data_IF_528083233586
#
_entry.id   IF_528083233586
#
_cell.length_a   1.000
_cell.length_b   1.000
_cell.length_c   1.000
_cell.angle_alpha   90.00
_cell.angle_beta   90.00
_cell.angle_gamma   90.00
#
_symmetry.space_group_name_H-M   'P 1'
#
loop_
_entity.id
_entity.type
_entity.pdbx_description
1 polymer ?
#
# COMPACT_ATOMS: atom_id res chain seq x y z
N UNK A 1 -6.70 -0.22 -92.35
CA UNK A 1 -7.31 -0.04 -90.56
C UNK A 1 -6.87 0.46 -90.09
N UNK A 2 -6.73 1.34 -89.33
CA UNK A 2 -6.47 2.08 -88.60
C UNK A 2 -7.41 1.68 -87.12
N UNK A 3 -6.21 1.51 -86.27
CA UNK A 3 -6.91 1.06 -84.69
C UNK A 3 -6.92 2.51 -83.85
N UNK A 4 -7.79 2.96 -83.43
CA UNK A 4 -8.04 4.23 -82.84
C UNK A 4 -8.44 4.07 -81.28
N UNK A 5 -7.50 2.83 -80.75
CA UNK A 5 -7.45 2.54 -79.26
C UNK A 5 -6.26 2.98 -78.46
N UNK A 6 -5.32 3.79 -78.98
CA UNK A 6 -4.25 3.90 -78.36
C UNK A 6 -4.31 5.50 -77.51
N UNK A 7 -5.14 6.16 -78.05
CA UNK A 7 -4.88 7.48 -77.61
C UNK A 7 -5.65 7.43 -76.20
N UNK A 8 -6.84 6.89 -76.12
CA UNK A 8 -7.48 6.74 -74.61
C UNK A 8 -6.71 6.02 -73.36
N UNK A 9 -6.20 4.89 -73.13
CA UNK A 9 -5.64 4.64 -72.71
C UNK A 9 -4.36 5.20 -72.23
N UNK A 10 -3.89 5.83 -72.53
CA UNK A 10 -2.52 6.91 -72.41
C UNK A 10 -2.61 8.33 -71.53
N UNK A 11 -3.84 8.39 -71.69
CA UNK A 11 -4.96 9.20 -71.44
C UNK A 11 -5.29 8.88 -70.12
N UNK A 12 -6.01 8.12 -69.92
CA UNK A 12 -6.10 7.14 -68.70
C UNK A 12 -4.73 7.38 -67.56
N UNK A 13 -3.80 6.39 -68.27
CA UNK A 13 -2.88 6.23 -67.41
C UNK A 13 -2.52 7.68 -66.36
N UNK A 14 -2.66 8.76 -67.28
CA UNK A 14 -1.82 10.08 -66.39
C UNK A 14 -2.84 10.48 -65.92
N UNK A 15 -3.96 10.44 -66.03
CA UNK A 15 -5.25 10.62 -65.00
C UNK A 15 -5.00 10.17 -63.61
N UNK A 16 -4.92 8.71 -64.03
CA UNK A 16 -4.87 7.40 -62.71
C UNK A 16 -3.88 7.63 -62.26
N UNK A 17 -2.65 8.36 -62.66
CA UNK A 17 -0.73 8.82 -61.89
C UNK A 17 -1.45 10.05 -61.45
N UNK A 18 -1.55 10.95 -61.41
CA UNK A 18 -2.00 12.10 -61.08
C UNK A 18 -2.99 12.16 -59.90
N UNK A 19 -4.03 11.11 -59.95
CA UNK A 19 -5.19 10.49 -58.64
C UNK A 19 -4.12 9.79 -57.49
N UNK A 20 -3.54 9.09 -58.46
CA UNK A 20 -2.78 8.11 -56.97
C UNK A 20 -1.48 8.86 -56.54
N UNK A 21 -0.71 9.93 -57.52
CA UNK A 21 0.20 10.72 -56.63
C UNK A 21 -0.64 11.94 -55.67
N UNK A 22 -1.87 12.18 -55.43
CA UNK A 22 -2.33 12.86 -54.74
C UNK A 22 -2.58 12.08 -53.65
N UNK A 23 -2.84 11.02 -53.54
CA UNK A 23 -3.89 9.83 -52.54
C UNK A 23 -2.29 9.55 -51.93
N UNK A 24 -1.37 9.47 -52.47
CA UNK A 24 -0.32 8.58 -51.61
C UNK A 24 0.79 10.25 -51.40
N UNK A 25 0.50 11.30 -51.83
CA UNK A 25 0.93 12.46 -51.23
C UNK A 25 0.23 12.99 -49.77
N UNK A 26 -1.12 12.84 -49.94
CA UNK A 26 -1.88 13.33 -48.79
C UNK A 26 -1.45 11.95 -47.81
N UNK A 27 -1.49 10.42 -47.94
CA UNK A 27 -0.86 9.55 -47.37
C UNK A 27 0.46 9.81 -46.60
N UNK A 28 1.24 10.45 -47.23
CA UNK A 28 2.69 11.01 -46.52
C UNK A 28 2.66 12.05 -45.75
N UNK A 29 1.68 13.25 -45.93
CA UNK A 29 1.87 14.12 -45.06
C UNK A 29 1.25 13.40 -43.78
N UNK A 30 0.05 12.74 -43.71
CA UNK A 30 -0.68 12.10 -42.77
C UNK A 30 0.33 11.69 -42.03
N UNK A 31 1.04 10.59 -42.40
CA UNK A 31 2.52 9.32 -42.18
C UNK A 31 3.21 10.65 -41.23
N UNK A 32 4.03 11.70 -41.78
CA UNK A 32 4.57 12.31 -41.22
C UNK A 32 4.25 13.43 -40.09
N UNK A 33 2.92 13.81 -40.43
CA UNK A 33 1.81 14.17 -38.76
C UNK A 33 1.89 13.19 -37.29
N UNK A 34 1.83 11.91 -37.72
CA UNK A 34 1.51 10.88 -36.93
C UNK A 34 2.93 10.69 -36.25
N UNK A 35 4.23 10.36 -37.05
CA UNK A 35 5.57 10.43 -37.09
C UNK A 35 6.21 11.51 -36.07
N UNK A 36 5.71 12.02 -36.50
CA UNK A 36 6.21 14.11 -35.54
C UNK A 36 5.44 13.85 -34.22
N UNK A 37 4.09 13.76 -34.39
CA UNK A 37 3.02 13.22 -32.83
C UNK A 37 4.10 12.41 -32.06
N UNK A 38 4.40 10.96 -32.61
CA UNK A 38 4.98 9.84 -31.95
C UNK A 38 6.48 10.39 -31.18
N UNK A 39 7.17 11.00 -32.00
CA UNK A 39 8.59 11.51 -31.99
C UNK A 39 8.33 12.84 -30.56
N UNK A 40 7.15 13.67 -30.34
CA UNK A 40 7.23 14.77 -29.67
C UNK A 40 6.57 13.76 -28.16
N UNK A 41 5.47 13.28 -28.23
CA UNK A 41 5.43 12.23 -27.35
C UNK A 41 6.43 10.93 -26.78
N UNK A 42 7.37 10.84 -27.22
CA UNK A 42 8.22 9.88 -26.89
C UNK A 42 9.40 10.83 -26.25
N UNK A 43 9.74 11.99 -27.04
CA UNK A 43 10.21 12.60 -26.51
C UNK A 43 10.33 13.82 -25.64
N UNK A 44 9.67 14.41 -25.63
CA UNK A 44 9.44 15.72 -25.21
C UNK A 44 8.61 15.75 -24.10
N UNK A 45 7.49 14.86 -24.13
CA UNK A 45 6.52 14.20 -23.20
C UNK A 45 7.20 13.11 -22.69
N UNK A 46 8.03 12.05 -22.56
CA UNK A 46 8.50 11.14 -21.86
C UNK A 46 8.33 11.38 -20.63
N UNK A 47 8.86 11.84 -19.66
CA UNK A 47 8.72 12.61 -18.54
C UNK A 47 7.66 12.40 -17.73
N UNK A 48 6.43 12.95 -18.40
CA UNK A 48 5.46 12.90 -17.75
C UNK A 48 4.26 11.80 -18.10
N UNK A 49 4.48 11.16 -19.22
CA UNK A 49 3.78 10.04 -19.47
C UNK A 49 4.67 8.64 -18.46
N UNK A 50 5.89 8.80 -18.32
CA UNK A 50 6.30 7.55 -17.44
C UNK A 50 5.89 8.07 -16.34
N UNK A 51 5.87 9.25 -15.15
CA UNK A 51 6.00 9.66 -14.11
C UNK A 51 3.70 9.60 -13.77
N UNK A 52 3.29 9.21 -15.17
CA UNK A 52 1.59 8.97 -14.69
C UNK A 52 1.70 7.46 -14.91
N UNK A 53 2.52 7.28 -15.68
CA UNK A 53 2.43 5.46 -15.71
C UNK A 53 2.94 4.40 -14.61
N UNK A 54 3.80 5.20 -13.88
CA UNK A 54 4.20 4.93 -12.54
C UNK A 54 3.36 4.98 -11.71
N UNK A 55 3.24 5.99 -11.57
CA UNK A 55 1.92 6.45 -10.48
C UNK A 55 0.63 5.09 -10.36
N UNK A 56 0.08 4.95 -11.86
CA UNK A 56 -0.55 3.89 -11.98
C UNK A 56 -0.53 2.39 -11.33
N UNK A 57 0.55 2.14 -12.09
CA UNK A 57 1.37 1.06 -11.73
C UNK A 57 1.78 0.92 -10.57
N UNK A 58 2.44 2.09 -9.12
CA UNK A 58 2.80 1.92 -8.37
C UNK A 58 2.24 2.10 -7.28
N UNK A 59 1.84 1.33 -6.29
CA UNK A 59 0.70 1.84 -4.82
C UNK A 59 2.34 2.05 -3.81
N UNK A 60 2.61 3.33 -2.95
CA UNK A 60 3.20 3.49 -2.34
C UNK A 60 2.64 3.17 -1.26
N UNK A 61 2.86 2.44 -0.05
CA UNK A 61 2.25 2.52 1.04
C UNK A 61 3.98 2.82 1.91
N UNK A 62 3.17 4.04 3.13
CA UNK A 62 4.30 4.36 4.26
C UNK A 62 4.34 3.48 5.21
N UNK A 63 5.22 3.01 5.54
CA UNK A 63 5.09 1.61 6.75
C UNK A 63 5.70 2.88 7.93
N UNK A 64 5.07 2.26 9.26
CA UNK A 64 5.71 3.18 10.46
C UNK A 64 7.38 2.34 10.72
N UNK A 65 7.91 3.46 11.40
CA UNK A 65 9.17 3.48 11.29
C UNK A 65 9.43 2.51 12.72
N UNK A 66 10.53 2.11 12.89
CA UNK A 66 10.87 1.26 14.25
C UNK A 66 11.18 2.54 15.19
N UNK A 67 10.97 1.88 16.26
CA UNK A 67 11.25 3.34 17.56
C UNK A 67 12.48 2.67 17.63
N UNK A 68 13.68 3.83 18.23
CA UNK A 68 14.69 3.62 18.76
C UNK A 68 15.26 3.10 20.27
N UNK A 69 15.62 2.21 20.09
CA UNK A 69 16.21 1.50 21.72
C UNK A 69 16.35 2.27 22.87
N UNK A 70 15.88 2.37 23.86
CA UNK A 70 16.41 2.91 24.89
C UNK A 70 17.58 1.93 25.60
N UNK A 71 18.53 2.47 26.12
CA UNK A 71 19.70 1.40 26.70
C UNK A 71 19.48 2.01 28.24
N UNK A 72 20.14 2.09 29.19
CA UNK A 72 21.04 1.85 30.80
C UNK A 72 22.57 2.63 30.33
N UNK A 73 23.23 3.13 31.31
CA UNK A 73 24.35 3.06 31.16
C UNK A 73 25.25 2.01 31.07
N UNK A 74 24.87 0.93 31.46
CA UNK A 74 25.46 -0.13 30.93
C UNK A 74 25.53 -1.15 29.93
N UNK A 75 24.77 -0.38 29.00
CA UNK A 75 23.90 -0.90 27.48
C UNK A 75 22.55 -2.21 27.41
N UNK A 76 22.24 -1.86 28.93
CA UNK A 76 20.88 -2.77 29.39
C UNK A 76 20.36 -2.47 28.42
N UNK A 77 19.03 -2.79 27.69
CA UNK A 77 18.08 -2.42 26.83
C UNK A 77 16.92 -2.55 28.10
N UNK A 78 16.57 -0.62 28.70
CA UNK A 78 15.51 -0.93 29.04
C UNK A 78 14.21 -0.65 28.61
N UNK A 79 13.95 -0.28 26.92
CA UNK A 79 12.76 0.00 26.16
C UNK A 79 13.07 -0.51 24.76
N UNK A 80 12.75 -1.81 24.25
CA UNK A 80 12.88 -2.74 23.08
C UNK A 80 11.98 -2.22 22.35
N UNK A 81 11.90 -3.05 21.50
CA UNK A 81 11.10 -3.41 20.43
C UNK A 81 10.96 -4.89 20.23
N UNK A 82 9.72 -6.01 19.98
CA UNK A 82 9.35 -6.99 19.91
C UNK A 82 8.52 -7.03 19.14
N UNK A 83 8.70 -8.38 18.00
CA UNK A 83 8.11 -8.45 16.72
C UNK A 83 7.02 -9.16 17.08
N UNK A 84 5.83 -9.06 16.92
CA UNK A 84 4.37 -9.45 17.55
C UNK A 84 3.21 -9.48 16.22
N UNK A 85 2.35 -10.25 15.82
CA UNK A 85 1.87 -10.82 15.33
C UNK A 85 0.36 -11.09 15.05
N UNK A 86 -0.16 -9.18 14.87
CA UNK A 86 -1.50 -8.90 14.99
C UNK A 86 -1.98 -9.76 13.90
N UNK A 87 -3.73 -10.20 13.61
CA UNK A 87 -4.41 -10.76 12.77
C UNK A 87 -5.47 -9.56 12.86
N UNK A 88 -5.75 -9.22 11.38
CA UNK A 88 -6.55 -8.05 10.98
C UNK A 88 -7.61 -8.78 10.25
N UNK A 89 -8.67 -8.60 10.39
CA UNK A 89 -10.15 -9.14 9.74
C UNK A 89 -10.66 -7.97 8.41
N UNK A 90 -10.50 -8.04 7.25
CA UNK A 90 -11.59 -6.89 6.53
C UNK A 90 -12.76 -7.70 6.29
N UNK A 91 -14.24 -6.97 6.86
CA UNK A 91 -15.05 -7.92 6.80
C UNK A 91 -15.69 -7.99 5.13
N UNK A 92 -14.97 -6.66 4.03
CA UNK A 92 -16.03 -6.77 2.84
C UNK A 92 -15.59 -8.18 1.77
N UNK A 93 -14.19 -9.03 2.71
CA UNK A 93 -13.66 -9.93 1.73
C UNK A 93 -13.95 -11.41 2.30
N UNK A 94 -14.75 -11.35 3.64
CA UNK A 94 -15.12 -12.19 3.88
C UNK A 94 -16.71 -12.81 3.37
N UNK A 95 -16.80 -14.01 2.38
CA UNK A 95 -18.52 -14.04 2.31
C UNK A 95 -19.57 -15.06 3.31
N UNK A 96 -18.78 -15.07 4.27
CA UNK A 96 -19.70 -15.95 5.69
C UNK A 96 -18.88 -15.65 6.75
N UNK A 97 -19.30 -14.24 7.37
CA UNK A 97 -18.68 -14.13 8.92
C UNK A 97 -18.52 -15.29 9.82
N UNK A 98 -19.68 -15.38 9.78
CA UNK A 98 -19.89 -17.11 11.14
C UNK A 98 -19.16 -17.68 10.87
N UNK A 99 -18.81 -18.79 9.57
CA UNK A 99 -18.00 -19.80 9.43
C UNK A 99 -16.81 -19.43 9.57
N UNK A 100 -16.65 -18.13 9.10
CA UNK A 100 -14.86 -17.49 9.92
C UNK A 100 -14.78 -16.97 10.71
N UNK A 101 -15.70 -16.78 11.91
CA UNK A 101 -15.58 -17.06 13.20
C UNK A 101 -15.17 -18.34 13.70
N UNK A 102 -15.80 -19.53 13.61
CA UNK A 102 -15.80 -20.29 14.32
C UNK A 102 -14.56 -21.41 14.08
N UNK A 103 -13.71 -20.84 12.28
CA UNK A 103 -12.75 -21.37 11.80
C UNK A 103 -11.33 -20.23 13.06
N UNK A 104 -11.52 -18.89 13.10
CA UNK A 104 -10.91 -18.39 13.80
C UNK A 104 -10.32 -19.06 15.17
N UNK A 105 -11.72 -19.71 16.04
CA UNK A 105 -11.85 -19.67 17.53
C UNK A 105 -11.07 -20.92 17.27
N UNK A 106 -11.09 -22.14 16.77
CA UNK A 106 -10.66 -23.08 16.68
C UNK A 106 -9.05 -22.76 16.51
N UNK A 107 -8.37 -22.10 15.76
CA UNK A 107 -6.90 -22.02 14.90
C UNK A 107 -6.38 -20.99 16.35
N UNK A 108 -7.28 -19.72 16.91
CA UNK A 108 -6.31 -18.98 17.78
C UNK A 108 -7.32 -19.22 19.40
N UNK A 109 -7.55 -20.11 19.26
CA UNK A 109 -8.04 -20.29 20.88
C UNK A 109 -9.03 -19.08 21.53
N UNK A 110 -9.86 -18.46 20.84
CA UNK A 110 -10.66 -17.06 21.02
C UNK A 110 -11.62 -17.36 22.11
N UNK A 111 -11.32 -16.30 22.95
CA UNK A 111 -12.93 -16.48 23.91
C UNK A 111 -14.10 -16.13 23.21
N UNK A 112 -15.42 -16.75 23.91
CA UNK A 112 -16.36 -16.10 23.26
C UNK A 112 -16.61 -14.60 23.72
N UNK A 113 -16.05 -14.00 24.11
CA UNK A 113 -16.41 -12.71 25.00
C UNK A 113 -15.75 -11.54 23.73
N UNK A 114 -14.54 -12.55 23.27
CA UNK A 114 -13.94 -11.16 22.59
C UNK A 114 -14.62 -11.82 20.80
N UNK A 115 -15.21 -12.86 20.48
CA UNK A 115 -15.85 -13.18 19.64
C UNK A 115 -17.16 -11.91 19.39
N UNK A 116 -18.24 -12.01 21.12
CA UNK A 116 -18.90 -11.33 20.69
C UNK A 116 -18.71 -9.64 20.32
N UNK A 117 -17.49 -8.90 21.51
CA UNK A 117 -17.09 -8.12 21.21
C UNK A 117 -16.12 -7.78 19.73
N UNK A 118 -15.94 -8.51 18.65
CA UNK A 118 -15.77 -8.36 17.35
C UNK A 118 -17.06 -8.02 16.54
N UNK A 119 -17.96 -8.95 16.52
CA UNK A 119 -19.50 -9.21 15.60
C UNK A 119 -19.87 -7.87 16.46
N UNK A 120 -19.79 -7.09 17.76
CA UNK A 120 -20.30 -5.51 17.57
C UNK A 120 -19.60 -4.77 17.20
N UNK A 121 -17.90 -5.00 17.11
CA UNK A 121 -17.25 -4.09 16.20
C UNK A 121 -17.53 -4.08 14.48
N UNK A 122 -17.63 -5.10 13.91
CA UNK A 122 -18.17 -5.13 12.52
C UNK A 122 -19.72 -4.89 12.34
N UNK A 123 -20.35 -4.63 13.15
CA UNK A 123 -21.45 -3.85 13.22
C UNK A 123 -21.76 -2.30 12.98
N UNK A 124 -20.45 -1.70 13.42
CA UNK A 124 -20.35 -0.24 13.55
C UNK A 124 -19.33 0.21 12.75
N UNK A 125 -18.34 -0.57 12.13
CA UNK A 125 -17.46 -0.32 11.62
C UNK A 125 -17.84 -0.17 9.59
N UNK A 126 -16.76 0.47 8.59
CA UNK A 126 -17.34 0.11 7.60
C UNK A 126 -16.46 -1.08 7.22
N UNK A 127 -17.43 -1.60 6.13
CA UNK A 127 -16.94 -3.33 5.76
C UNK A 127 -15.27 -2.75 5.52
N UNK A 128 -15.10 -2.33 5.02
CA UNK A 128 -13.39 -2.42 4.10
C UNK A 128 -12.42 -1.92 4.95
N UNK A 129 -12.84 -1.42 6.44
CA UNK A 129 -11.72 -1.13 7.27
C UNK A 129 -11.37 -2.73 7.99
N UNK A 130 -10.17 -2.90 8.17
CA UNK A 130 -9.14 -3.53 8.61
C UNK A 130 -9.88 -3.32 10.63
N UNK A 131 -10.58 -5.00 10.70
CA UNK A 131 -10.54 -4.60 12.24
C UNK A 131 -9.40 -6.01 12.88
N UNK A 132 -8.68 -5.54 13.91
CA UNK A 132 -8.16 -6.42 14.78
C UNK A 132 -9.06 -7.40 15.84
N UNK A 133 -8.09 -8.68 15.31
CA UNK A 133 -8.94 -10.03 15.93
C UNK A 133 -8.00 -10.28 17.01
N UNK A 134 -6.82 -10.01 16.44
CA UNK A 134 -5.84 -10.04 17.68
C UNK A 134 -4.50 -9.25 17.76
N UNK A 135 -4.42 -8.63 19.01
CA UNK A 135 -3.29 -7.49 18.91
C UNK A 135 -2.16 -8.59 18.70
N UNK A 136 -1.85 -9.65 19.67
CA UNK A 136 -0.21 -10.72 19.24
C UNK A 136 -0.86 -12.10 19.77
N UNK A 137 -0.19 -12.43 18.64
CA UNK A 137 -0.76 -14.11 18.65
C UNK A 137 1.21 -15.03 18.29
N UNK A 138 1.37 -15.92 19.30
CA UNK A 138 2.40 -17.08 19.07
C UNK A 138 2.95 -17.27 17.80
N UNK A 139 4.15 -17.22 17.49
CA UNK A 139 4.96 -17.25 16.18
C UNK A 139 3.85 -18.76 15.73
N UNK A 140 3.82 -19.84 16.50
CA UNK A 140 3.00 -21.06 16.79
C UNK A 140 1.81 -21.12 15.87
N UNK A 141 1.15 -20.26 16.53
CA UNK A 141 -0.51 -19.69 16.36
C UNK A 141 -0.41 -19.15 14.50
N UNK A 142 0.88 -17.97 14.77
CA UNK A 142 0.62 -17.55 13.06
C UNK A 142 1.03 -17.96 12.05
N UNK A 143 2.33 -19.16 11.86
CA UNK A 143 2.73 -20.01 11.31
C UNK A 143 1.05 -20.80 10.65
N UNK A 144 0.97 -21.70 11.63
CA UNK A 144 -0.99 -22.61 11.54
C UNK A 144 -1.94 -21.70 10.95
N UNK A 145 -2.15 -20.24 11.03
CA UNK A 145 -3.17 -19.46 10.65
C UNK A 145 -2.52 -19.28 8.67
N UNK A 146 -1.48 -19.41 8.26
CA UNK A 146 -0.60 -18.79 7.48
C UNK A 146 -1.22 -20.18 6.98
N UNK A 147 -0.96 -21.18 7.52
CA UNK A 147 -0.99 -22.84 6.78
C UNK A 147 -2.55 -22.90 6.24
N UNK A 148 -3.87 -22.09 6.54
CA UNK A 148 -5.14 -22.77 6.31
C UNK A 148 -5.57 -20.74 6.31
N UNK A 149 -4.70 -20.00 5.51
CA UNK A 149 -5.12 -18.90 5.75
C UNK A 149 -6.22 -18.93 3.74
N UNK A 150 -5.90 -19.57 3.10
CA UNK A 150 -6.36 -19.76 1.66
C UNK A 150 -8.19 -20.38 1.67
N UNK A 151 -8.12 -20.74 3.15
CA UNK A 151 -9.96 -20.76 3.61
C UNK A 151 -10.45 -19.89 4.73
N UNK A 152 -9.18 -18.82 4.85
CA UNK A 152 -10.44 -17.46 6.07
C UNK A 152 -10.15 -16.57 5.13
N UNK A 153 -10.92 -16.55 4.36
CA UNK A 153 -11.49 -15.01 3.32
C UNK A 153 -11.16 -14.01 4.13
N UNK A 154 -10.73 -12.73 3.84
CA UNK A 154 -10.37 -11.61 4.74
C UNK A 154 -9.63 -11.66 6.01
N UNK A 155 -9.37 -12.51 6.37
CA UNK A 155 -7.87 -12.59 7.63
C UNK A 155 -6.64 -11.97 7.22
N UNK A 156 -6.11 -11.31 7.45
CA UNK A 156 -4.62 -11.02 7.14
C UNK A 156 -3.58 -11.26 8.15
N UNK A 157 -2.58 -12.00 8.61
CA UNK A 157 -2.16 -11.89 9.47
C UNK A 157 -0.87 -11.18 9.08
N UNK A 158 -0.60 -10.42 9.68
CA UNK A 158 0.40 -9.44 9.73
C UNK A 158 1.86 -9.31 10.74
N UNK A 159 2.97 -9.02 10.02
CA UNK A 159 4.42 -8.98 11.05
C UNK A 159 4.42 -7.64 11.55
N UNK A 160 4.20 -6.75 12.39
CA UNK A 160 4.19 -5.74 13.24
C UNK A 160 5.49 -5.47 14.20
N UNK A 161 5.59 -4.25 14.66
CA UNK A 161 6.62 -4.28 16.10
C UNK A 161 5.75 -3.45 17.17
N UNK A 162 5.91 -4.49 18.25
CA UNK A 162 5.36 -3.71 19.38
C UNK A 162 6.74 -3.51 20.31
N UNK A 163 6.12 -1.95 21.06
CA UNK A 163 6.87 -1.26 22.06
C UNK A 163 7.55 -2.70 23.64
N UNK A 164 8.41 -2.93 23.99
CA UNK A 164 8.87 -3.86 25.13
C UNK A 164 9.20 -3.32 26.04
N UNK A 165 9.09 -3.11 26.93
CA UNK A 165 9.87 -2.71 28.56
C UNK A 165 9.71 -4.02 29.29
N UNK A 166 11.73 -4.72 29.14
CA UNK A 166 11.55 -5.69 30.53
C UNK A 166 12.26 -5.79 31.57
N UNK A 167 12.38 -4.76 31.79
CA UNK A 167 12.18 -4.18 33.77
C UNK A 167 10.64 -3.45 33.83
N UNK A 168 10.12 -4.02 34.50
CA UNK A 168 9.02 -2.40 35.53
C UNK A 168 9.77 -2.01 36.27
N UNK A 169 10.51 -1.71 36.51
CA UNK A 169 10.94 -0.98 38.27
C UNK A 169 10.97 0.40 37.67
N UNK A 170 11.21 0.48 36.29
CA UNK A 170 12.07 2.09 35.44
C UNK A 170 10.54 2.68 34.96
N UNK A 171 9.61 1.94 34.88
CA UNK A 171 7.72 2.25 34.24
C UNK A 171 7.73 4.08 34.68
N UNK A 172 8.03 4.19 36.14
CA UNK A 172 7.21 5.77 35.93
C UNK A 172 8.38 6.80 35.11
N UNK A 173 9.46 6.42 34.90
CA UNK A 173 10.41 7.45 34.36
C UNK A 173 10.43 6.76 33.03
N UNK A 174 10.50 6.00 32.24
CA UNK A 174 10.63 5.73 31.04
C UNK A 174 8.80 6.05 30.39
N UNK A 175 7.53 5.97 31.15
CA UNK A 175 6.61 6.11 30.93
C UNK A 175 6.29 5.05 29.77
N UNK A 176 5.24 4.99 28.81
CA UNK A 176 4.64 4.06 27.95
C UNK A 176 4.38 5.01 26.16
N UNK A 177 4.43 4.31 25.12
CA UNK A 177 3.61 4.64 23.81
C UNK A 177 2.21 4.16 23.80
N UNK A 178 1.81 4.52 22.79
CA UNK A 178 0.31 4.41 23.02
C UNK A 178 -0.16 4.82 21.36
N UNK A 179 -0.85 4.24 20.24
CA UNK A 179 -1.41 4.92 19.07
C UNK A 179 -1.67 6.62 19.21
N UNK A 180 -1.08 7.19 18.07
CA UNK A 180 -0.98 8.53 17.43
C UNK A 180 -2.37 8.86 17.56
N UNK A 181 -3.18 9.82 18.15
CA UNK A 181 -4.31 10.26 18.60
C UNK A 181 -4.17 11.44 17.66
N UNK A 182 -5.54 12.17 17.24
CA UNK A 182 -5.84 13.44 16.91
C UNK A 182 -5.32 14.67 17.61
N UNK A 183 -5.24 14.67 18.95
CA UNK A 183 -5.06 15.64 19.50
C UNK A 183 -3.04 15.55 19.50
N UNK A 184 -2.18 14.77 19.31
CA UNK A 184 -1.26 14.61 19.52
C UNK A 184 -0.83 14.83 17.89
N UNK A 185 -1.31 15.14 16.81
CA UNK A 185 -1.26 15.35 15.77
C UNK A 185 -1.46 16.93 15.38
N UNK A 186 -2.22 17.53 16.41
CA UNK A 186 -2.09 18.55 16.62
C UNK A 186 -1.32 19.14 17.44
N UNK A 187 -0.29 18.75 18.78
CA UNK A 187 0.62 19.22 19.62
C UNK A 187 1.55 19.04 19.05
N UNK A 188 2.29 18.21 18.35
CA UNK A 188 3.37 17.30 17.99
C UNK A 188 3.74 17.71 16.51
N UNK A 189 4.20 19.02 16.41
CA UNK A 189 4.34 19.16 14.71
C UNK A 189 4.28 18.40 14.00
N UNK A 190 5.95 17.75 14.36
CA UNK A 190 6.85 16.53 13.69
C UNK A 190 6.15 15.20 13.02
N UNK A 191 5.47 14.77 14.03
CA UNK A 191 4.30 14.34 13.84
C UNK A 191 3.34 14.24 11.92
N UNK A 192 2.87 15.29 12.12
CA UNK A 192 1.82 15.49 10.49
C UNK A 192 2.86 15.39 9.27
N UNK A 193 4.06 14.88 9.21
CA UNK A 193 4.99 15.23 7.80
C UNK A 193 5.30 13.09 8.10
N UNK A 194 5.21 12.70 9.66
CA UNK A 194 5.71 11.54 9.51
C UNK A 194 4.20 10.42 9.95
N UNK A 195 3.00 11.48 10.14
CA UNK A 195 1.95 10.35 10.39
C UNK A 195 1.60 8.94 9.43
N UNK A 196 1.79 7.97 9.76
CA UNK A 196 1.05 6.91 9.40
C UNK A 196 0.20 5.93 10.42
N UNK A 197 -0.85 5.20 9.51
CA UNK A 197 -1.76 4.73 10.46
C UNK A 197 -1.11 3.02 11.33
N UNK A 198 -1.74 3.01 12.77
CA UNK A 198 -0.56 2.26 13.43
C UNK A 198 0.61 2.48 14.09
N UNK A 199 0.71 3.80 13.87
CA UNK A 199 2.31 4.57 14.50
C UNK A 199 2.18 4.67 15.90
N UNK A 200 3.22 4.88 16.88
CA UNK A 200 2.98 4.93 17.85
C UNK A 200 3.79 6.26 18.39
N UNK A 201 3.62 6.12 19.62
CA UNK A 201 3.95 7.62 19.77
C UNK A 201 4.10 8.07 21.66
N UNK A 202 5.37 8.65 22.03
CA UNK A 202 5.39 8.20 23.59
C UNK A 202 4.30 9.38 24.33
N UNK A 203 3.50 8.89 25.09
CA UNK A 203 2.51 9.82 26.12
C UNK A 203 3.60 10.20 27.10
N UNK A 204 4.35 9.74 27.83
CA UNK A 204 4.38 10.09 29.26
C UNK A 204 6.21 9.80 29.35
N UNK A 205 6.93 10.11 30.48
CA UNK A 205 8.01 9.96 30.73
C UNK A 205 9.32 10.28 29.81
N UNK A 206 10.05 9.25 30.03
CA UNK A 206 11.53 9.72 28.58
C UNK A 206 10.81 9.37 27.07
N UNK A 207 9.90 8.53 27.26
CA UNK A 207 9.31 8.01 25.79
C UNK A 207 8.63 9.56 25.19
N UNK A 208 7.96 10.34 26.05
CA UNK A 208 7.52 11.59 25.71
C UNK A 208 8.51 12.34 24.96
N UNK A 209 9.27 12.88 26.19
CA UNK A 209 10.53 13.82 25.83
C UNK A 209 11.81 13.74 24.50
N UNK A 210 11.72 12.16 24.23
CA UNK A 210 12.83 11.72 23.62
C UNK A 210 12.36 11.54 22.01
N UNK A 211 10.50 11.67 22.23
CA UNK A 211 9.84 10.90 21.29
C UNK A 211 10.19 11.44 19.94
N UNK A 212 10.82 12.62 19.32
CA UNK A 212 11.26 13.37 18.20
C UNK A 212 12.37 12.42 17.84
N UNK A 213 12.92 11.97 18.63
CA UNK A 213 14.91 11.76 18.34
C UNK A 213 14.37 10.27 18.01
N UNK A 214 13.43 8.99 18.72
CA UNK A 214 13.59 8.18 18.95
C UNK A 214 12.63 7.29 17.92
N UNK A 215 11.70 8.21 17.32
CA UNK A 215 10.43 7.69 16.03
C UNK A 215 10.88 6.96 15.01
N UNK A 216 12.34 7.41 14.91
CA UNK A 216 12.95 6.90 13.44
C UNK A 216 12.33 7.44 12.52
N UNK A 217 12.90 7.04 11.17
CA UNK A 217 12.17 7.56 9.55
C UNK A 217 11.20 6.38 8.92
N UNK A 218 10.07 7.18 8.49
CA UNK A 218 9.53 6.62 7.69
C UNK A 218 9.89 5.59 6.51
N UNK A 219 9.74 4.33 6.45
CA UNK A 219 9.76 3.32 5.27
C UNK A 219 8.70 3.29 4.41
N UNK A 220 9.24 3.48 2.81
CA UNK A 220 8.42 3.15 1.85
C UNK A 220 8.49 1.91 0.96
N UNK A 221 7.04 1.51 1.16
CA UNK A 221 7.11 -0.17 0.25
C UNK A 221 6.81 0.25 -1.02
N UNK A 222 6.75 0.10 -2.27
CA UNK A 222 6.04 0.29 -3.31
C UNK A 222 5.58 -1.40 -4.10
N UNK A 223 4.43 -1.51 -4.11
CA UNK A 223 3.53 -2.58 -4.57
C UNK A 223 3.06 -2.38 -5.99
N UNK A 224 3.53 -3.06 -7.43
CA UNK A 224 3.28 -3.27 -8.31
C UNK A 224 1.49 -3.62 -8.50
N UNK A 225 0.81 -2.87 -9.00
CA UNK A 225 -0.63 -3.31 -9.15
C UNK A 225 -0.43 -3.71 -10.43
N UNK A 226 -0.93 -4.89 -11.03
CA UNK A 226 -1.58 -5.63 -12.52
C UNK A 226 -2.97 -4.98 -12.41
#
# INVERSE_FOLDING_TARGET
MLNPSSGNTVIKSKLIGRRMFLLTAAKAVVMVGIIGRLVSLQINERTKYKTLSDKNRFREWKLAPERGVIKDFFDKEIASNEQVYPVHLIPENSKDIEKLFVRLKTILNLTDKRLFYLKRVIAKQKPWEPIIVSDNITWSEFSRLNLFLHELEGVKPVVSVARMYPDNSSAHILGYVSQVSAKDLETKKYLKDLHVPGMSVGKTGLERKLDEKIIGKIGFQRYEVN
#
